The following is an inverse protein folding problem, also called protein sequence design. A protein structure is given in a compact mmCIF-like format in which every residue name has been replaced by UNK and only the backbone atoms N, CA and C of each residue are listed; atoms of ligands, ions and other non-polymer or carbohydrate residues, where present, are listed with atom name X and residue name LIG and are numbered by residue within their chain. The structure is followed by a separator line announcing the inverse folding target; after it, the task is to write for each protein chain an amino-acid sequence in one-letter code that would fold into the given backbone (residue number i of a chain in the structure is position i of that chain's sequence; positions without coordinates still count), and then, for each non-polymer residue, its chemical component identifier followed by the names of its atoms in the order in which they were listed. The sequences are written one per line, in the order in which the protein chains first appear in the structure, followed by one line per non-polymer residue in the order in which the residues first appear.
data_IF_559100402444
#
_entry.id   IF_559100402444
#
_cell.length_a   1.000
_cell.length_b   1.000
_cell.length_c   1.000
_cell.angle_alpha   90.00
_cell.angle_beta   90.00
_cell.angle_gamma   90.00
#
_symmetry.space_group_name_H-M   'P 1'
#
loop_
_entity.id
_entity.type
_entity.pdbx_description
1 polymer ?
#
# COMPACT_ATOMS: atom_id res chain seq x y z
N UNK A 1 10.16 29.63 -4.12
CA UNK A 1 9.51 29.46 -3.08
C UNK A 1 8.24 28.79 -3.35
N UNK A 2 7.33 29.34 -3.93
CA UNK A 2 5.98 28.59 -3.96
C UNK A 2 6.21 27.10 -4.11
N UNK A 3 6.83 27.16 -5.50
CA UNK A 3 6.96 25.71 -5.97
C UNK A 3 8.06 24.16 -4.80
N UNK A 4 8.78 25.15 -4.21
CA UNK A 4 9.50 24.02 -2.90
C UNK A 4 8.30 24.15 -1.69
N UNK A 5 6.83 24.78 -1.40
CA UNK A 5 5.79 24.47 -0.59
C UNK A 5 5.00 23.92 -0.95
N UNK A 6 4.48 23.56 -2.46
CA UNK A 6 3.88 22.83 -2.95
C UNK A 6 4.53 21.50 -2.78
N UNK A 7 5.86 21.04 -3.32
CA UNK A 7 6.74 20.02 -3.40
C UNK A 7 6.28 19.22 -1.53
N UNK A 8 6.31 19.99 -0.54
CA UNK A 8 6.53 19.75 0.95
C UNK A 8 5.10 19.36 1.09
N UNK A 9 4.44 19.54 0.41
CA UNK A 9 2.89 20.16 0.53
C UNK A 9 2.55 17.83 0.27
N UNK A 10 2.85 17.95 -1.20
CA UNK A 10 2.57 16.54 -2.05
C UNK A 10 3.09 15.51 -1.24
N UNK A 11 5.18 15.60 -0.68
CA UNK A 11 5.28 14.47 0.32
C UNK A 11 4.58 14.78 1.58
N UNK A 12 4.27 15.35 1.95
CA UNK A 12 3.06 14.87 3.37
C UNK A 12 1.93 13.88 3.29
N UNK A 13 1.91 14.48 1.84
CA UNK A 13 0.38 13.65 1.44
C UNK A 13 0.51 12.40 1.18
N UNK A 14 1.64 12.06 0.30
CA UNK A 14 2.19 10.28 0.41
C UNK A 14 2.56 9.84 1.20
N UNK A 15 3.42 10.44 2.42
CA UNK A 15 3.19 9.88 3.67
C UNK A 15 2.05 9.52 4.23
N UNK A 16 1.17 10.54 4.71
CA UNK A 16 0.19 10.19 5.10
C UNK A 16 -1.14 8.86 4.13
N UNK A 17 -0.70 8.86 3.26
CA UNK A 17 -1.30 7.80 1.86
C UNK A 17 -0.46 6.48 2.67
N UNK A 18 1.16 6.35 2.70
CA UNK A 18 1.65 5.10 3.27
C UNK A 18 1.35 4.71 4.76
N UNK A 19 1.22 5.80 5.27
CA UNK A 19 1.14 5.29 6.73
C UNK A 19 -0.43 4.81 6.79
N UNK A 20 -1.79 5.31 6.54
CA UNK A 20 -2.68 5.16 6.37
C UNK A 20 -3.27 3.70 6.11
N UNK A 21 -2.17 2.94 4.98
CA UNK A 21 -1.98 1.51 4.38
C UNK A 21 -1.28 0.77 4.95
N UNK A 22 -0.98 1.26 6.64
CA UNK A 22 0.04 1.15 7.54
C UNK A 22 1.60 0.61 7.20
N UNK A 23 2.34 1.39 6.53
CA UNK A 23 3.91 0.98 5.80
C UNK A 23 4.41 1.84 6.97
N UNK A 24 5.12 1.62 7.39
CA UNK A 24 6.15 1.90 8.52
C UNK A 24 6.70 3.62 7.90
N UNK A 25 6.67 4.77 8.42
CA UNK A 25 6.86 6.16 7.64
C UNK A 25 7.51 6.72 8.63
N UNK A 26 8.63 6.01 9.53
CA UNK A 26 9.30 6.87 10.46
C UNK A 26 10.38 7.45 9.58
N UNK A 27 11.22 6.78 8.85
CA UNK A 27 12.31 7.42 8.30
C UNK A 27 11.76 8.21 6.73
N UNK A 28 10.62 8.32 6.62
CA UNK A 28 10.11 9.51 5.56
C UNK A 28 9.78 10.23 6.32
N UNK A 29 9.50 10.37 7.17
CA UNK A 29 8.75 11.52 8.34
C UNK A 29 10.06 12.33 8.66
N UNK A 30 11.41 11.57 9.03
CA UNK A 30 12.63 12.31 9.39
C UNK A 30 12.97 13.04 8.28
N UNK A 31 13.21 12.56 6.93
CA UNK A 31 13.55 13.40 5.99
C UNK A 31 13.13 14.30 5.51
N UNK A 32 11.28 14.06 5.41
CA UNK A 32 10.62 15.36 5.33
C UNK A 32 10.44 16.37 6.49
N UNK A 33 10.63 16.27 7.66
CA UNK A 33 11.16 17.39 8.58
C UNK A 33 12.37 18.26 8.49
N UNK A 34 13.69 17.35 7.88
CA UNK A 34 14.90 17.89 7.34
C UNK A 34 14.73 18.80 6.40
N UNK A 35 13.96 18.49 5.39
CA UNK A 35 13.67 18.87 4.27
C UNK A 35 12.76 20.58 4.95
N UNK A 36 12.45 20.24 5.87
CA UNK A 36 11.23 21.52 5.93
C UNK A 36 11.93 22.62 6.82
N UNK A 37 12.65 21.65 7.68
CA UNK A 37 14.05 22.58 8.33
C UNK A 37 14.65 23.57 7.70
N UNK A 38 15.22 22.94 6.02
CA UNK A 38 16.45 23.71 5.56
C UNK A 38 15.33 24.32 5.07
N UNK A 39 13.94 24.57 3.89
CA UNK A 39 13.08 25.71 3.81
C UNK A 39 12.83 26.87 4.91
N UNK A 40 12.41 26.61 6.14
CA UNK A 40 12.67 27.79 6.99
C UNK A 40 13.88 28.77 7.40
N UNK A 41 14.87 27.79 7.23
CA UNK A 41 15.93 28.23 7.16
C UNK A 41 16.05 29.24 5.86
N UNK A 42 15.94 28.68 4.68
CA UNK A 42 15.70 29.31 3.38
C UNK A 42 15.12 30.56 3.28
N UNK A 43 13.95 30.62 4.21
CA UNK A 43 12.73 31.76 4.23
C UNK A 43 13.04 32.81 4.98
N UNK A 44 14.22 32.57 5.66
CA UNK A 44 14.94 33.08 7.05
C UNK A 44 16.00 33.97 6.15
N UNK A 45 16.70 33.26 5.40
CA UNK A 45 17.54 34.41 4.45
C UNK A 45 17.33 35.10 3.38
N UNK A 46 15.96 34.64 3.37
CA UNK A 46 15.51 35.20 2.40
C UNK A 46 14.60 36.88 2.95
N UNK A 47 14.28 36.73 3.80
CA UNK A 47 13.68 37.63 4.86
C UNK A 47 14.77 38.72 4.98
N UNK A 48 15.89 38.39 5.15
CA UNK A 48 17.39 39.04 5.80
C UNK A 48 17.93 39.31 4.46
N UNK A 49 17.40 39.19 3.13
CA UNK A 49 17.74 39.66 2.00
C UNK A 49 19.25 39.09 1.41
N UNK A 50 19.21 37.73 1.86
CA UNK A 50 21.03 36.99 1.46
C UNK A 50 20.02 36.10 0.98
N UNK A 51 19.77 35.86 -0.76
CA UNK A 51 19.19 35.55 -1.88
C UNK A 51 20.13 34.31 -2.32
N UNK A 52 21.12 34.42 -2.01
CA UNK A 52 22.05 33.61 -2.30
C UNK A 52 21.66 31.83 -1.50
N UNK A 53 22.21 32.45 0.00
CA UNK A 53 21.92 31.27 0.98
C UNK A 53 20.35 30.95 0.82
N UNK A 54 19.44 31.50 0.52
CA UNK A 54 18.15 31.40 0.22
C UNK A 54 18.27 30.32 -1.19
N UNK A 55 18.65 30.80 -1.53
CA UNK A 55 18.30 29.75 -3.08
C UNK A 55 19.28 28.67 -2.56
N UNK A 56 20.21 28.40 -2.08
CA UNK A 56 21.21 26.86 -1.92
C UNK A 56 20.47 26.61 -1.20
N UNK A 57 19.64 26.80 0.32
CA UNK A 57 19.02 26.29 1.17
C UNK A 57 17.62 25.25 0.49
N UNK A 58 16.95 26.02 -0.41
CA UNK A 58 16.18 25.50 -1.03
C UNK A 58 16.20 24.48 -1.83
N UNK A 59 17.23 24.61 -3.14
CA UNK A 59 17.81 23.63 -3.71
C UNK A 59 18.23 22.53 -2.84
N UNK A 60 18.98 22.44 -1.78
CA UNK A 60 19.55 21.37 -0.77
C UNK A 60 17.96 20.87 -0.33
N UNK A 61 17.00 21.37 0.03
CA UNK A 61 15.35 20.62 -0.12
C UNK A 61 14.75 19.78 -0.77
N UNK A 62 15.08 20.68 -2.18
CA UNK A 62 14.50 20.15 -2.78
C UNK A 62 15.65 18.69 -3.30
N UNK A 63 16.59 18.96 -3.23
CA UNK A 63 17.28 17.57 -3.16
C UNK A 63 16.79 16.02 -2.28
N UNK A 64 17.01 16.53 -1.38
CA UNK A 64 16.31 15.76 -0.06
C UNK A 64 14.75 15.30 -0.30
N UNK A 65 14.58 16.12 -1.19
CA UNK A 65 12.75 14.99 -1.62
C UNK A 65 12.49 14.62 -2.93
N UNK A 66 13.88 14.55 -3.40
CA UNK A 66 14.11 14.18 -4.56
C UNK A 66 14.10 12.72 -4.68
N UNK A 67 13.04 12.04 -5.20
CA UNK A 67 12.74 10.67 -5.29
C UNK A 67 11.29 10.31 -3.80
N UNK A 68 11.47 11.26 -3.17
CA UNK A 68 10.55 10.83 -1.95
C UNK A 68 9.32 10.29 -1.91
N UNK A 69 8.58 10.71 -2.99
CA UNK A 69 7.11 10.53 -3.37
C UNK A 69 7.10 9.09 -3.50
N UNK A 70 8.17 8.65 -4.77
CA UNK A 70 8.37 7.24 -5.19
C UNK A 70 8.46 6.40 -3.95
N UNK A 71 9.36 6.67 -3.10
CA UNK A 71 10.01 5.92 -1.77
C UNK A 71 8.61 5.78 -1.14
N UNK A 72 7.49 6.94 -0.76
CA UNK A 72 6.49 7.03 0.39
C UNK A 72 5.52 5.85 -0.50
N UNK A 73 5.41 6.07 -2.39
CA UNK A 73 4.57 4.57 -2.95
C UNK A 73 5.07 3.60 -2.64
N UNK A 74 6.70 3.47 -2.54
CA UNK A 74 6.97 1.93 -2.61
C UNK A 74 6.62 1.45 -1.03
N UNK A 75 7.11 2.06 0.11
CA UNK A 75 6.19 1.91 1.58
C UNK A 75 4.88 1.14 1.27
N UNK A 76 3.84 2.28 1.07
CA UNK A 76 2.44 2.32 0.64
C UNK A 76 2.19 0.97 -0.01
N UNK A 77 2.48 0.59 -1.52
CA UNK A 77 2.40 -0.37 -1.84
C UNK A 77 3.06 -2.13 -1.32
N UNK A 78 3.80 -2.10 -0.53
CA UNK A 78 4.34 -3.01 0.41
C UNK A 78 3.23 -3.24 1.48
N UNK A 79 3.08 -2.56 2.02
CA UNK A 79 1.93 -2.45 2.90
C UNK A 79 0.82 -2.84 2.38
N UNK A 80 0.47 -2.39 1.17
CA UNK A 80 -0.86 -2.90 0.45
C UNK A 80 -0.68 -4.60 0.37
N UNK A 81 0.37 -5.21 -0.23
CA UNK A 81 0.76 -6.39 -0.57
C UNK A 81 0.94 -7.40 0.07
N UNK A 82 1.52 -6.60 1.11
CA UNK A 82 1.32 -8.03 3.01
C UNK A 82 0.33 -7.81 3.35
N UNK A 83 -0.65 -6.97 3.09
CA UNK A 83 -2.45 -6.96 3.60
C UNK A 83 -3.27 -8.10 2.64
N UNK A 84 -2.62 -8.02 1.49
CA UNK A 84 -3.50 -9.13 0.18
C UNK A 84 -3.40 -10.36 0.55
N UNK A 85 -2.01 -10.90 0.98
CA UNK A 85 -1.15 -12.53 0.77
C UNK A 85 -2.10 -13.06 1.94
N UNK A 86 -2.21 -11.61 3.05
CA UNK A 86 -2.51 -12.85 4.43
C UNK A 86 -4.13 -12.98 3.94
N UNK A 87 -4.80 -12.22 3.22
CA UNK A 87 -6.50 -11.87 3.22
C UNK A 87 -6.51 -13.13 2.45
N UNK A 88 -5.82 -13.26 0.84
CA UNK A 88 -6.33 -14.56 -0.06
C UNK A 88 -6.05 -15.26 0.39
N UNK A 89 -4.79 -16.16 1.40
CA UNK A 89 -4.59 -17.58 1.48
C UNK A 89 -6.09 -18.11 3.03
N UNK A 90 -6.06 -17.03 3.59
CA UNK A 90 -6.65 -17.21 4.92
C UNK A 90 -8.22 -17.29 4.30
N UNK A 91 -8.91 -16.57 3.39
CA UNK A 91 -10.07 -16.35 3.08
C UNK A 91 -10.54 -17.46 1.86
N UNK A 92 -9.57 -17.86 0.91
CA UNK A 92 -9.55 -18.63 -0.10
C UNK A 92 -9.08 -20.21 0.39
N UNK A 93 -8.03 -20.00 1.25
CA UNK A 93 -7.90 -21.31 1.81
C UNK A 93 -9.08 -22.12 2.86
N UNK A 94 -9.86 -21.47 3.53
CA UNK A 94 -11.26 -21.59 4.41
C UNK A 94 -12.62 -22.38 3.41
N UNK A 95 -12.08 -21.43 2.29
CA UNK A 95 -13.63 -20.92 2.07
C UNK A 95 -13.52 -22.26 0.74
N UNK A 96 -12.79 -22.63 0.15
CA UNK A 96 -12.71 -23.39 -1.27
C UNK A 96 -12.35 -24.55 -0.35
N UNK A 97 -12.13 -25.35 1.04
CA UNK A 97 -12.33 -26.55 1.52
C UNK A 97 -13.73 -26.99 1.60
N UNK A 98 -14.68 -25.81 1.86
CA UNK A 98 -16.04 -26.05 2.31
C UNK A 98 -16.63 -25.60 0.83
N UNK A 99 -16.46 -25.68 0.11
CA UNK A 99 -17.12 -25.84 -1.32
C UNK A 99 -16.51 -27.30 -1.76
N UNK A 100 -15.60 -27.65 -1.51
CA UNK A 100 -15.21 -29.08 -2.30
C UNK A 100 -15.76 -30.11 -1.61
N UNK A 101 -16.09 -29.69 -0.02
CA UNK A 101 -16.98 -30.70 0.45
C UNK A 101 -18.38 -31.35 -0.10
N UNK A 102 -19.36 -29.78 -0.02
CA UNK A 102 -20.39 -29.47 -0.66
C UNK A 102 -20.48 -30.26 -2.21
N UNK A 103 -19.48 -29.69 -2.85
CA UNK A 103 -19.50 -30.93 -4.24
C UNK A 103 -19.17 -32.24 -4.23
N UNK A 104 -18.20 -32.70 -3.24
CA UNK A 104 -17.86 -34.15 -3.32
C UNK A 104 -19.48 -34.62 -2.52
N UNK A 105 -19.58 -33.78 -1.82
CA UNK A 105 -20.87 -35.08 -1.05
C UNK A 105 -22.20 -34.77 -1.88
N UNK A 106 -22.56 -34.01 -2.87
CA UNK A 106 -23.34 -34.05 -4.15
C UNK A 106 -23.06 -35.04 -5.35
N UNK A 107 -21.87 -35.28 -5.53
CA UNK A 107 -20.91 -35.47 -6.74
C UNK A 107 -20.97 -37.29 -5.97
N UNK A 108 -21.00 -37.70 -5.15
CA UNK A 108 -20.70 -38.86 -4.04
C UNK A 108 -22.80 -39.26 -4.48
N UNK A 109 -23.20 -38.74 -3.98
CA UNK A 109 -24.93 -38.73 -3.86
C UNK A 109 -25.42 -38.79 -5.16
N UNK A 110 -25.33 -38.50 -6.05
CA UNK A 110 -25.29 -38.36 -7.88
C UNK A 110 -24.72 -39.36 -8.44
N UNK A 111 -24.08 -40.33 -8.02
CA UNK A 111 -23.33 -41.12 -8.22
C UNK A 111 -23.66 -42.27 -7.69
N UNK A 112 -24.28 -42.34 -6.53
CA UNK A 112 -24.95 -43.27 -6.06
C UNK A 112 -26.12 -43.89 -6.35
N UNK A 113 -27.26 -42.70 -6.56
CA UNK A 113 -28.57 -42.45 -7.29
C UNK A 113 -28.47 -42.55 -8.48
N UNK A 114 -27.56 -42.74 -9.44
CA UNK A 114 -27.18 -43.12 -10.32
C UNK A 114 -27.34 -44.66 -10.80
N UNK A 115 -26.11 -45.02 -10.17
CA UNK A 115 -26.20 -46.40 -9.84
C UNK A 115 -27.28 -47.57 -9.07
N UNK A 116 -27.97 -46.88 -7.98
CA UNK A 116 -28.88 -47.74 -7.70
C UNK A 116 -30.18 -47.50 -8.70
N UNK A 117 -30.29 -46.44 -9.55
CA UNK A 117 -31.88 -46.69 -10.81
C UNK A 117 -31.49 -47.39 -11.63
N UNK A 118 -30.35 -47.73 -11.82
CA UNK A 118 -29.67 -48.82 -12.94
C UNK A 118 -30.14 -50.15 -12.07
N UNK A 119 -30.24 -50.60 -10.56
CA UNK A 119 -30.56 -51.97 -10.33
C UNK A 119 -31.96 -52.13 -9.78
N UNK A 120 -32.61 -51.33 -9.63
CA UNK A 120 -34.46 -51.05 -9.26
C UNK A 120 -34.71 -51.38 -11.19
N UNK A 121 -34.18 -51.86 -11.89
CA UNK A 121 -35.01 -52.34 -12.95
C UNK A 121 -34.37 -54.05 -13.10
N UNK A 122 -33.90 -54.66 -12.35
CA UNK A 122 -33.68 -56.51 -12.54
C UNK A 122 -34.79 -56.56 -11.61
N UNK A 123 -35.91 -56.31 -11.01
CA UNK A 123 -36.75 -57.00 -10.40
C UNK A 123 -37.79 -56.79 -10.41
N UNK A 124 -38.51 -56.90 -11.83
CA UNK A 124 -39.69 -57.10 -12.26
C UNK A 124 -40.02 -58.09 -12.75
#
# INVERSE_FOLDING_TARGET
MVQADQTIKDCYLAVAAADKAGGNVTDLLSTLQYAGMLLSKANLAFERGDFDSAYNLAVQSKAKLEGFVADANFVKNAAEHSGFMDFMINIVGSSAGTVAIVVGSFAVWFGLKRRYGEMGHAEN
#
